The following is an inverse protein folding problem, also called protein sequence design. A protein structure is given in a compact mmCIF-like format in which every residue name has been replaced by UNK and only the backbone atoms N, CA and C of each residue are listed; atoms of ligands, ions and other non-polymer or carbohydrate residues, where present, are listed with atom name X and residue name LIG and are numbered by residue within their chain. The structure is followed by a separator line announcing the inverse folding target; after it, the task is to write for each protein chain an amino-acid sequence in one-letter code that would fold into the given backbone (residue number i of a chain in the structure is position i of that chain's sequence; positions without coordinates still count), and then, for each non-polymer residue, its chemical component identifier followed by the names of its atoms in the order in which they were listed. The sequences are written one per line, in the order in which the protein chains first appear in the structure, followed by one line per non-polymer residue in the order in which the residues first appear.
data_IF_296505610714
#
_entry.id   IF_296505610714
#
_cell.length_a   1.000
_cell.length_b   1.000
_cell.length_c   1.000
_cell.angle_alpha   90.00
_cell.angle_beta   90.00
_cell.angle_gamma   90.00
#
_symmetry.space_group_name_H-M   'P 1'
#
loop_
_entity.id
_entity.type
_entity.pdbx_description
1 polymer ?
#
# COMPACT_ATOMS: atom_id res chain seq x y z
N UNK A 1 17.36 13.91 12.70
CA UNK A 1 16.63 12.68 12.12
C UNK A 1 15.16 12.26 11.86
N UNK A 2 14.47 13.13 12.46
CA UNK A 2 13.06 12.46 11.65
C UNK A 2 12.81 13.45 10.35
N UNK A 3 13.50 14.54 10.08
CA UNK A 3 13.40 14.81 8.70
C UNK A 3 14.21 13.96 7.67
N UNK A 4 14.96 13.05 8.17
CA UNK A 4 15.93 12.05 7.25
C UNK A 4 14.98 10.78 7.07
N UNK A 5 14.45 10.24 8.04
CA UNK A 5 13.25 9.26 7.87
C UNK A 5 12.16 9.85 7.20
N UNK A 6 11.98 10.60 7.19
CA UNK A 6 10.79 11.50 6.31
C UNK A 6 11.34 11.53 4.64
N UNK A 7 12.13 12.17 5.00
CA UNK A 7 12.68 11.82 2.92
C UNK A 7 13.32 10.45 2.57
N UNK A 8 13.50 9.42 3.59
CA UNK A 8 14.22 8.21 3.15
C UNK A 8 12.45 7.56 2.95
N UNK A 9 11.20 7.90 3.47
CA UNK A 9 9.39 7.33 3.47
C UNK A 9 9.33 8.48 1.93
N UNK A 10 9.58 9.29 1.90
CA UNK A 10 9.22 9.98 0.66
C UNK A 10 10.03 9.21 -0.66
N UNK A 11 11.17 9.10 -0.24
CA UNK A 11 11.96 8.35 -1.50
C UNK A 11 11.76 6.91 -1.86
N UNK A 12 10.62 6.22 -0.71
CA UNK A 12 10.38 4.90 -0.52
C UNK A 12 9.33 4.93 -1.75
N UNK A 13 8.00 5.69 -1.41
CA UNK A 13 7.18 6.28 -2.64
C UNK A 13 7.40 6.74 -4.27
N UNK A 14 8.50 6.55 -4.22
CA UNK A 14 9.63 6.41 -5.95
C UNK A 14 8.58 4.97 -6.52
N UNK A 15 8.19 5.46 -8.11
CA UNK A 15 7.51 4.21 -8.58
C UNK A 15 9.05 3.63 -8.98
N UNK A 16 8.81 2.30 -8.67
CA UNK A 16 9.88 1.40 -8.75
C UNK A 16 9.70 0.51 -9.76
N UNK A 17 10.81 0.35 -10.69
CA UNK A 17 10.24 -0.19 -12.12
C UNK A 17 9.74 -1.48 -12.84
N UNK A 18 9.41 -2.58 -11.17
CA UNK A 18 9.42 -3.12 -11.42
C UNK A 18 7.41 -3.73 -11.51
N UNK A 19 6.77 -2.48 -10.96
CA UNK A 19 5.63 -2.18 -9.92
C UNK A 19 4.59 -2.58 -11.01
N UNK A 20 3.67 -3.01 -11.01
CA UNK A 20 2.50 -2.78 -12.28
C UNK A 20 1.43 -1.34 -12.35
N UNK A 21 0.89 -1.08 -13.54
CA UNK A 21 0.23 0.07 -13.02
C UNK A 21 -1.17 0.08 -11.82
N UNK A 22 -1.66 -1.18 -11.54
CA UNK A 22 -2.50 -1.76 -10.62
C UNK A 22 -2.23 -1.50 -9.17
N UNK A 23 -0.66 -2.04 -9.10
CA UNK A 23 0.10 -1.82 -7.86
C UNK A 23 0.72 -0.23 -7.49
N UNK A 24 0.49 0.62 -8.73
CA UNK A 24 0.67 1.72 -8.50
C UNK A 24 -0.75 3.09 -8.29
N UNK A 25 -1.66 2.57 -8.82
CA UNK A 25 -2.86 3.23 -8.63
C UNK A 25 -3.28 2.54 -6.86
N UNK A 26 -2.90 1.83 -6.24
CA UNK A 26 -3.33 1.79 -4.69
C UNK A 26 -1.56 2.29 -3.62
N UNK A 27 -0.64 1.61 -3.68
CA UNK A 27 0.29 2.04 -2.89
C UNK A 27 0.76 3.66 -3.26
N UNK A 28 0.36 4.67 -4.70
CA UNK A 28 1.06 5.62 -4.66
C UNK A 28 -0.19 6.64 -4.59
N UNK A 29 -0.97 6.39 -5.68
CA UNK A 29 -2.16 7.28 -5.97
C UNK A 29 -2.85 7.14 -5.18
N UNK A 30 -3.80 6.05 -4.60
CA UNK A 30 -4.66 6.09 -3.38
C UNK A 30 -3.98 6.75 -1.98
N UNK A 31 -3.14 6.62 -1.62
CA UNK A 31 -2.62 7.02 -0.85
C UNK A 31 -2.29 8.31 -0.72
N UNK A 32 -1.71 8.99 -2.11
CA UNK A 32 -1.47 10.01 -1.95
C UNK A 32 -2.86 10.81 -1.73
N UNK A 33 -3.58 10.38 -2.58
CA UNK A 33 -5.21 11.59 -2.24
C UNK A 33 -5.84 10.77 -0.85
N UNK A 34 -5.21 10.29 0.01
CA UNK A 34 -6.47 9.93 1.27
C UNK A 34 -4.71 11.07 2.07
N UNK A 35 -3.65 11.04 1.52
CA UNK A 35 -2.76 11.80 2.52
C UNK A 35 -3.56 13.21 2.42
N UNK A 36 -3.84 13.71 0.94
CA UNK A 36 -3.90 14.98 0.83
C UNK A 36 -5.24 15.08 1.48
N UNK A 37 -6.45 14.37 1.89
CA UNK A 37 -7.80 14.83 2.48
C UNK A 37 -7.27 14.77 3.92
N UNK A 38 -6.76 13.80 4.49
CA UNK A 38 -6.24 14.04 6.07
C UNK A 38 -5.34 15.03 6.46
N UNK A 39 -4.72 15.75 5.66
CA UNK A 39 -4.17 17.05 5.65
C UNK A 39 -5.26 18.12 5.45
N UNK A 40 -6.38 18.17 4.78
CA UNK A 40 -7.20 18.83 4.50
C UNK A 40 -8.44 18.98 5.91
N UNK A 41 -8.54 17.71 6.13
CA UNK A 41 -9.69 17.56 7.09
C UNK A 41 -8.78 18.13 8.49
N UNK A 42 -7.76 17.72 8.84
CA UNK A 42 -7.01 17.98 9.83
C UNK A 42 -6.62 19.77 10.05
N UNK A 43 -6.50 20.55 8.60
CA UNK A 43 -6.49 21.67 8.89
C UNK A 43 -7.63 22.34 9.04
N UNK A 44 -8.94 21.81 8.42
CA UNK A 44 -10.12 21.96 8.98
C UNK A 44 -10.58 22.44 10.31
N UNK A 45 -9.96 21.04 11.15
CA UNK A 45 -10.95 20.88 12.25
C UNK A 45 -10.04 21.47 13.50
N UNK A 46 -8.65 21.65 13.39
CA UNK A 46 -7.30 22.06 14.21
C UNK A 46 -7.31 23.95 13.74
N UNK A 47 -7.37 24.25 12.61
CA UNK A 47 -7.14 25.50 12.36
C UNK A 47 -8.51 26.53 12.34
N UNK A 48 -9.27 25.70 11.88
CA UNK A 48 -10.68 26.14 11.46
C UNK A 48 -11.68 26.38 12.54
N UNK A 49 -12.91 26.41 12.11
CA UNK A 49 -13.64 26.77 13.38
C UNK A 49 -14.96 25.33 13.06
N UNK A 50 -14.41 24.20 13.77
CA UNK A 50 -15.12 22.79 12.91
C UNK A 50 -16.80 22.59 13.44
N UNK A 51 -17.11 23.82 14.58
CA UNK A 51 -18.16 23.54 15.04
C UNK A 51 -18.70 25.20 15.67
N UNK A 52 -19.73 25.96 15.54
CA UNK A 52 -19.97 26.65 16.25
C UNK A 52 -21.60 26.87 16.49
N UNK A 53 -21.35 27.63 18.17
CA UNK A 53 -22.60 27.05 19.07
C UNK A 53 -22.99 28.36 18.81
N UNK A 54 -24.85 28.05 19.44
CA UNK A 54 -25.63 29.28 19.88
C UNK A 54 -25.96 29.22 21.21
N UNK A 55 -24.71 30.21 21.58
CA UNK A 55 -24.59 30.46 23.04
C UNK A 55 -25.89 31.75 23.67
N UNK A 56 -25.67 32.15 24.98
CA UNK A 56 -26.76 33.20 25.60
C UNK A 56 -25.71 34.26 25.08
N UNK A 57 -26.68 35.53 24.98
CA UNK A 57 -26.13 36.82 24.60
C UNK A 57 -25.30 37.66 26.04
N UNK A 58 -25.25 36.87 26.95
CA UNK A 58 -24.70 37.24 28.24
C UNK A 58 -23.13 36.89 28.13
N UNK A 59 -22.77 35.83 27.24
CA UNK A 59 -21.53 35.03 27.27
C UNK A 59 -20.50 35.76 26.57
N UNK A 60 -19.39 35.89 27.26
CA UNK A 60 -18.20 36.46 26.47
C UNK A 60 -17.57 35.93 25.32
N UNK A 61 -16.27 36.21 24.52
CA UNK A 61 -15.97 35.64 23.12
C UNK A 61 -15.07 34.60 24.09
N UNK A 62 -14.40 34.48 24.81
CA UNK A 62 -13.67 33.51 25.67
C UNK A 62 -14.60 32.06 25.95
N UNK A 63 -15.55 32.62 26.65
CA UNK A 63 -16.87 32.10 27.11
C UNK A 63 -17.67 30.99 26.22
N UNK A 64 -17.49 31.84 24.55
CA UNK A 64 -18.33 31.36 23.62
C UNK A 64 -17.14 30.10 22.90
N UNK A 65 -15.82 30.53 23.03
CA UNK A 65 -14.96 29.61 22.51
C UNK A 65 -14.51 28.55 23.35
N UNK A 66 -14.77 28.49 24.88
CA UNK A 66 -14.91 27.00 25.85
C UNK A 66 -15.93 26.96 25.48
N UNK A 67 -17.51 27.01 25.30
CA UNK A 67 -18.40 26.29 25.00
C UNK A 67 -18.15 25.70 24.07
N UNK A 68 -18.06 26.38 22.64
CA UNK A 68 -17.53 25.64 21.19
C UNK A 68 -15.91 24.41 21.29
N UNK A 69 -14.94 24.73 21.64
CA UNK A 69 -14.03 23.83 22.22
C UNK A 69 -15.04 22.06 23.14
N UNK A 70 -15.49 22.95 24.30
CA UNK A 70 -16.24 21.65 25.01
C UNK A 70 -17.64 21.37 24.06
N UNK A 71 -18.06 21.44 23.44
CA UNK A 71 -18.99 20.87 22.57
C UNK A 71 -17.98 19.97 21.81
N UNK A 72 -17.24 20.45 21.23
CA UNK A 72 -16.12 19.47 20.19
C UNK A 72 -15.95 18.31 20.96
N UNK A 73 -14.64 18.72 21.87
CA UNK A 73 -14.39 17.76 22.76
C UNK A 73 -15.52 16.46 23.14
N UNK A 74 -16.60 17.30 23.71
CA UNK A 74 -17.70 16.26 24.22
C UNK A 74 -18.41 15.50 23.03
N UNK A 75 -19.06 14.20 23.00
CA UNK A 75 -19.85 13.57 21.90
C UNK A 75 -20.89 15.28 21.58
N UNK A 76 -21.08 15.21 20.47
CA UNK A 76 -22.85 16.16 20.37
C UNK A 76 -23.98 14.58 19.77
N UNK A 77 -24.96 15.13 20.14
CA UNK A 77 -26.01 14.28 19.53
C UNK A 77 -27.22 15.17 18.13
N UNK A 78 -27.65 14.32 17.21
CA UNK A 78 -28.53 14.97 16.45
C UNK A 78 -30.25 14.73 16.92
N UNK A 79 -31.14 15.95 17.06
CA UNK A 79 -32.48 15.97 17.10
C UNK A 79 -32.92 16.82 16.52
N UNK A 80 -33.80 16.32 15.66
CA UNK A 80 -34.89 16.89 14.99
C UNK A 80 -35.33 18.23 15.62
N UNK A 81 -35.86 19.07 14.58
CA UNK A 81 -36.61 20.18 14.87
C UNK A 81 -37.43 20.23 15.47
N UNK A 82 -38.62 19.50 15.37
CA UNK A 82 -40.15 19.49 15.81
C UNK A 82 -39.94 18.44 16.99
N UNK A 83 -38.70 17.54 17.54
CA UNK A 83 -38.49 16.94 18.52
C UNK A 83 -38.05 17.90 19.98
N UNK A 84 -38.68 17.71 21.61
CA UNK A 84 -37.98 18.22 22.55
C UNK A 84 -37.13 17.06 23.23
N UNK A 85 -36.15 18.02 23.70
CA UNK A 85 -34.65 17.51 24.51
C UNK A 85 -35.46 16.51 25.35
N UNK A 86 -35.23 15.04 25.04
CA UNK A 86 -35.32 14.13 25.96
C UNK A 86 -35.01 14.29 27.33
N UNK A 87 -36.10 13.78 28.30
CA UNK A 87 -35.51 14.32 30.02
C UNK A 87 -34.32 13.01 30.44
N UNK A 88 -34.59 11.81 29.50
CA UNK A 88 -34.16 11.11 30.24
C UNK A 88 -32.52 11.07 29.50
N UNK A 89 -31.51 11.21 30.09
CA UNK A 89 -29.95 10.81 29.78
C UNK A 89 -29.22 9.65 29.16
N UNK A 90 -29.80 8.68 29.19
CA UNK A 90 -29.18 7.57 28.63
C UNK A 90 -29.68 7.59 27.15
N UNK A 91 -31.02 8.31 27.10
CA UNK A 91 -31.50 8.14 25.38
C UNK A 91 -30.20 9.29 24.37
N UNK A 92 -30.02 10.67 25.43
CA UNK A 92 -29.40 11.38 24.45
C UNK A 92 -27.75 10.63 24.01
N UNK A 93 -27.28 10.00 25.51
CA UNK A 93 -25.75 9.24 25.00
C UNK A 93 -26.36 8.54 23.53
N UNK A 94 -27.35 7.66 23.68
CA UNK A 94 -27.34 6.37 22.64
C UNK A 94 -27.60 7.35 21.30
N UNK A 95 -27.65 8.36 21.06
CA UNK A 95 -27.81 9.21 19.80
C UNK A 95 -26.66 10.30 19.35
N UNK A 96 -25.79 9.85 20.21
CA UNK A 96 -24.07 10.93 20.17
C UNK A 96 -23.70 10.51 19.04
N UNK A 97 -22.84 10.96 18.58
CA UNK A 97 -22.46 11.48 17.41
C UNK A 97 -20.62 11.69 17.90
N UNK A 98 -20.02 10.88 17.74
CA UNK A 98 -18.52 11.15 18.23
C UNK A 98 -17.33 10.64 17.16
N UNK A 99 -17.73 10.13 15.47
CA UNK A 99 -16.80 9.88 14.65
C UNK A 99 -15.76 10.77 14.47
N UNK A 100 -16.44 12.17 14.03
CA UNK A 100 -15.86 13.19 13.68
C UNK A 100 -14.91 13.68 13.91
N UNK A 101 -14.14 13.64 15.14
CA UNK A 101 -12.53 13.48 15.76
C UNK A 101 -11.73 12.62 15.61
N UNK A 102 -12.12 11.23 15.00
CA UNK A 102 -11.41 10.91 14.57
C UNK A 102 -11.06 10.28 12.98
N UNK A 103 -12.06 10.92 12.07
CA UNK A 103 -12.01 11.43 10.68
C UNK A 103 -10.01 11.52 10.73
N UNK A 104 -9.31 12.21 10.59
CA UNK A 104 -8.12 12.59 9.91
C UNK A 104 -7.41 11.64 10.62
N UNK A 105 -6.87 10.43 11.96
CA UNK A 105 -6.61 9.91 12.53
C UNK A 105 -6.73 8.16 11.49
N UNK A 106 -8.04 7.90 11.17
CA UNK A 106 -8.37 6.77 10.48
C UNK A 106 -8.03 6.82 9.12
N UNK A 107 -8.09 8.59 8.32
CA UNK A 107 -7.21 8.18 7.30
C UNK A 107 -6.47 8.49 7.38
N UNK A 108 -5.70 8.45 7.94
CA UNK A 108 -4.01 8.80 7.98
C UNK A 108 -3.69 7.38 7.90
N UNK A 109 -4.57 6.23 9.10
CA UNK A 109 -4.23 4.67 9.22
C UNK A 109 -4.62 4.18 7.88
N UNK A 110 -5.33 4.64 7.14
CA UNK A 110 -6.02 4.27 6.23
C UNK A 110 -4.59 4.26 5.10
N UNK A 111 -4.16 5.59 4.37
CA UNK A 111 -3.22 5.43 3.42
C UNK A 111 -1.81 4.36 4.10
N UNK A 112 -1.24 4.44 5.49
CA UNK A 112 -0.35 3.58 5.72
C UNK A 112 -0.49 1.88 5.47
N UNK A 113 -2.09 2.10 5.36
CA UNK A 113 -2.64 0.47 4.97
C UNK A 113 -2.51 0.48 3.63
N UNK A 114 -2.67 1.26 2.63
CA UNK A 114 -2.62 1.07 1.72
C UNK A 114 -1.02 0.63 0.80
N UNK A 115 -0.42 1.37 1.63
CA UNK A 115 1.07 1.50 1.76
C UNK A 115 1.97 0.01 2.28
N UNK A 116 0.94 -0.78 2.73
CA UNK A 116 1.85 -1.81 3.72
C UNK A 116 1.61 -3.15 2.59
N UNK A 117 1.01 -3.44 1.91
CA UNK A 117 1.39 -4.31 0.79
C UNK A 117 2.62 -4.68 -0.31
N UNK A 118 3.24 -3.32 -0.83
CA UNK A 118 4.37 -2.79 -1.32
C UNK A 118 5.14 -3.40 -0.37
N UNK A 119 5.38 -2.94 1.06
CA UNK A 119 6.29 -3.02 1.90
C UNK A 119 6.46 -4.42 2.52
N UNK A 120 5.39 -5.42 2.37
CA UNK A 120 5.17 -6.73 2.58
C UNK A 120 5.71 -7.58 1.05
N UNK A 121 5.97 -7.14 0.11
CA UNK A 121 6.22 -7.45 -1.08
C UNK A 121 7.59 -7.18 -1.26
N UNK A 122 8.13 -6.71 -0.73
CA UNK A 122 10.14 -6.04 -0.41
C UNK A 122 10.08 -6.82 0.26
N UNK A 123 9.89 -7.17 1.73
CA UNK A 123 10.16 -7.45 2.35
C UNK A 123 10.20 -9.30 2.54
N UNK A 124 9.15 -9.49 1.34
CA UNK A 124 9.39 -11.41 1.10
C UNK A 124 10.01 -11.54 -0.14
N UNK A 125 10.08 -10.58 -1.51
CA UNK A 125 10.74 -10.58 -2.40
C UNK A 125 12.68 -10.64 -2.24
N UNK A 126 12.98 -9.98 -0.99
CA UNK A 126 14.13 -10.33 -0.35
C UNK A 126 14.59 -11.84 -0.14
N UNK A 127 13.74 -12.89 0.47
CA UNK A 127 14.01 -14.03 0.61
C UNK A 127 14.17 -15.15 -0.92
N UNK A 128 14.06 -14.11 -2.36
CA UNK A 128 14.08 -14.90 -3.23
C UNK A 128 15.75 -14.89 -3.68
N UNK A 129 16.47 -14.65 -2.73
CA UNK A 129 17.84 -15.32 -3.44
C UNK A 129 18.65 -14.38 -4.04
N UNK A 130 18.44 -13.07 -4.55
CA UNK A 130 19.47 -12.12 -5.67
C UNK A 130 18.76 -10.65 -5.08
N UNK A 131 20.10 -10.17 -3.94
CA UNK A 131 19.38 -9.12 -3.34
C UNK A 131 20.95 -7.67 -3.38
N UNK A 132 21.08 -7.13 -3.86
CA UNK A 132 22.25 -5.89 -4.44
C UNK A 132 22.85 -5.01 -3.42
N UNK A 133 21.21 -4.74 -2.37
CA UNK A 133 21.05 -3.55 -1.09
C UNK A 133 21.73 -4.66 -0.09
N UNK A 134 22.04 -5.89 0.58
CA UNK A 134 22.77 -6.26 1.42
C UNK A 134 24.49 -6.08 1.49
N UNK A 135 24.97 -5.72 0.35
CA UNK A 135 26.07 -5.39 0.33
C UNK A 135 26.50 -4.51 0.96
N UNK A 136 25.78 -3.32 0.55
CA UNK A 136 25.96 -1.87 1.31
C UNK A 136 25.26 -1.49 2.81
N UNK A 137 24.79 -2.25 3.16
CA UNK A 137 24.22 -2.39 4.54
C UNK A 137 25.32 -2.76 6.03
N UNK A 138 25.82 -4.11 5.72
CA UNK A 138 26.89 -4.57 6.45
C UNK A 138 27.87 -3.96 6.83
N UNK A 139 27.93 -2.18 6.22
CA UNK A 139 29.35 -1.40 6.32
C UNK A 139 28.95 -0.27 7.58
N UNK A 140 27.85 -0.67 7.71
CA UNK A 140 26.95 0.84 8.95
C UNK A 140 26.64 0.44 10.32
N UNK A 141 26.68 -0.50 10.77
CA UNK A 141 26.10 -1.19 11.93
C UNK A 141 27.30 -1.72 13.13
N UNK A 142 27.65 -0.40 13.79
CA UNK A 142 28.12 -0.66 15.45
C UNK A 142 28.50 0.30 15.91
N UNK A 143 28.12 0.91 17.25
CA UNK A 143 28.60 1.40 18.39
C UNK A 143 27.97 3.06 18.02
N UNK A 144 27.44 2.99 19.82
CA UNK A 144 27.48 2.54 21.15
C UNK A 144 26.22 2.90 21.93
N UNK A 145 25.63 2.29 22.54
CA UNK A 145 24.48 2.29 23.44
C UNK A 145 25.39 3.23 24.57
N UNK A 146 24.89 4.15 25.56
CA UNK A 146 24.79 4.64 26.44
C UNK A 146 23.23 5.22 27.37
N UNK A 147 23.52 4.28 28.52
CA UNK A 147 22.23 4.21 29.42
C UNK A 147 21.89 4.99 30.20
N UNK A 148 22.79 5.98 30.26
CA UNK A 148 22.18 7.17 31.14
C UNK A 148 22.02 8.39 31.15
N UNK A 149 21.41 8.77 29.85
CA UNK A 149 20.49 9.35 29.50
C UNK A 149 19.12 9.57 29.39
N UNK A 150 19.00 8.17 29.82
CA UNK A 150 17.14 7.92 30.12
C UNK A 150 16.80 7.85 30.75
N UNK A 151 17.49 8.25 32.70
CA UNK A 151 16.88 7.96 33.25
C UNK A 151 16.19 9.57 33.79
N UNK A 152 17.15 10.68 33.27
CA UNK A 152 17.01 11.97 33.89
C UNK A 152 15.62 12.64 32.80
N UNK A 153 15.46 11.90 31.83
CA UNK A 153 14.46 12.39 31.20
C UNK A 153 12.52 11.82 31.73
N UNK A 154 13.07 10.84 32.25
CA UNK A 154 12.37 10.55 33.24
C UNK A 154 11.81 10.66 33.99
N UNK A 155 12.92 11.59 35.17
CA UNK A 155 12.39 12.36 36.35
C UNK A 155 11.92 13.58 35.78
N UNK A 156 12.21 13.97 35.05
CA UNK A 156 10.81 15.69 34.64
C UNK A 156 9.89 15.57 33.51
N UNK A 157 9.70 14.28 33.36
CA UNK A 157 8.44 14.15 32.93
C UNK A 157 7.26 13.74 34.19
N UNK A 158 7.84 13.02 35.44
CA UNK A 158 7.24 12.70 36.30
C UNK A 158 6.84 14.40 37.33
N UNK A 159 7.32 14.81 37.50
CA UNK A 159 7.14 16.43 38.10
C UNK A 159 6.42 17.19 37.50
N UNK A 160 6.27 17.36 35.82
CA UNK A 160 5.37 18.10 35.06
C UNK A 160 3.99 17.55 35.48
N UNK A 161 3.61 16.20 35.49
CA UNK A 161 2.51 15.13 35.51
C UNK A 161 1.75 15.18 36.67
N UNK A 162 2.40 15.62 37.75
CA UNK A 162 2.52 15.81 39.35
C UNK A 162 2.15 17.33 39.79
N UNK A 163 2.50 18.22 39.14
CA UNK A 163 2.00 19.72 39.10
C UNK A 163 0.21 19.96 38.16
N UNK A 164 0.03 18.87 37.17
CA UNK A 164 -1.16 18.91 36.73
C UNK A 164 -2.30 18.23 37.63
N UNK A 165 -1.74 17.23 38.32
CA UNK A 165 -2.70 16.77 38.75
C UNK A 165 -3.46 17.96 40.06
N UNK A 166 -2.43 18.39 40.76
CA UNK A 166 -3.01 19.60 41.91
C UNK A 166 -3.99 20.70 41.55
N UNK A 167 -4.02 20.93 40.17
CA UNK A 167 -4.82 21.79 39.92
C UNK A 167 -6.34 21.56 39.45
N UNK A 168 -6.24 19.72 39.39
CA UNK A 168 -8.34 18.77 38.99
C UNK A 168 -9.07 19.81 40.64
N UNK A 169 -7.84 19.30 41.66
CA UNK A 169 -8.92 18.93 43.45
C UNK A 169 -9.64 20.45 43.84
N UNK A 170 -9.26 21.41 42.55
CA UNK A 170 -10.12 23.05 43.36
C UNK A 170 -11.18 23.26 42.83
N UNK A 171 -11.79 22.40 41.46
CA UNK A 171 -13.23 22.54 41.14
C UNK A 171 -14.58 21.87 41.69
N UNK A 172 -14.65 21.35 42.50
CA UNK A 172 -15.34 20.15 43.46
C UNK A 172 -16.52 20.94 44.04
N UNK A 173 -16.68 21.79 44.67
CA UNK A 173 -17.37 22.67 45.18
C UNK A 173 -18.53 23.92 44.84
N UNK A 174 -19.30 23.48 43.89
CA UNK A 174 -20.04 24.43 42.99
C UNK A 174 -21.19 23.48 42.05
N UNK A 175 -22.32 23.75 42.37
CA UNK A 175 -23.45 22.61 42.46
C UNK A 175 -23.58 22.94 40.64
N UNK A 176 -23.12 21.25 40.04
CA UNK A 176 -23.20 21.14 38.60
C UNK A 176 -24.46 21.31 38.14
N UNK A 177 -24.32 22.80 36.87
CA UNK A 177 -25.39 22.99 36.32
C UNK A 177 -24.86 23.07 34.86
N UNK A 178 -26.12 21.63 34.67
CA UNK A 178 -26.05 21.40 33.35
C UNK A 178 -26.65 22.56 32.02
N UNK A 179 -26.29 22.67 30.93
CA UNK A 179 -26.81 23.48 30.11
C UNK A 179 -26.50 23.02 28.74
N UNK A 180 -27.94 22.89 27.73
CA UNK A 180 -27.64 22.54 26.22
C UNK A 180 -27.90 23.64 25.60
N UNK A 181 -27.05 23.90 24.69
CA UNK A 181 -26.45 24.95 23.58
C UNK A 181 -26.87 24.23 22.17
N UNK A 182 -27.50 24.54 21.24
CA UNK A 182 -27.48 24.12 19.77
C UNK A 182 -26.14 24.52 18.73
N UNK A 183 -25.82 23.66 17.98
CA UNK A 183 -24.58 24.11 17.52
C UNK A 183 -24.79 23.51 16.47
N UNK A 184 -23.87 24.25 15.01
CA UNK A 184 -24.00 23.92 13.72
C UNK A 184 -22.76 23.13 13.60
N UNK A 185 -22.39 22.10 12.92
CA UNK A 185 -21.47 21.17 12.46
C UNK A 185 -20.89 21.74 11.07
N UNK A 186 -19.92 22.55 10.43
CA UNK A 186 -19.95 23.01 9.22
C UNK A 186 -18.55 21.67 8.81
N UNK A 187 -18.39 20.82 9.90
CA UNK A 187 -17.47 20.22 9.12
C UNK A 187 -18.08 18.96 8.64
N UNK A 188 -19.71 18.58 9.24
CA UNK A 188 -19.73 17.77 8.54
C UNK A 188 -20.45 17.99 6.86
N UNK A 189 -20.45 18.98 6.57
CA UNK A 189 -20.83 18.97 5.03
C UNK A 189 -19.64 18.66 4.16
N UNK A 190 -18.25 19.17 5.02
CA UNK A 190 -16.71 18.81 3.99
C UNK A 190 -16.82 17.19 4.25
N UNK A 191 -16.68 16.72 5.02
CA UNK A 191 -16.92 15.35 5.44
C UNK A 191 -18.05 14.15 4.12
N UNK A 192 -18.99 14.94 3.84
CA UNK A 192 -19.72 14.19 3.25
C UNK A 192 -19.17 14.53 2.09
N UNK A 193 -18.88 15.33 1.30
CA UNK A 193 -18.07 15.67 -0.17
C UNK A 193 -16.63 14.89 -0.25
N UNK A 194 -16.37 14.57 0.97
CA UNK A 194 -15.02 13.60 0.61
C UNK A 194 -15.24 12.09 0.60
N UNK A 195 -16.12 11.91 2.07
CA UNK A 195 -16.39 10.49 2.06
C UNK A 195 -17.63 10.02 0.51
N UNK A 196 -17.76 10.59 -0.19
CA UNK A 196 -18.90 10.56 -1.54
C UNK A 196 -17.84 10.20 -2.40
N UNK A 197 -16.75 11.19 -2.70
CA UNK A 197 -15.63 10.47 -3.90
C UNK A 197 -14.67 9.53 -3.35
N UNK A 198 -14.42 9.67 -2.22
CA UNK A 198 -13.52 8.11 -1.80
C UNK A 198 -14.61 6.68 -1.95
N UNK A 199 -15.57 7.23 -1.62
CA UNK A 199 -16.55 5.97 -1.73
C UNK A 199 -16.42 5.54 -2.91
N UNK A 200 -16.85 6.35 -4.28
CA UNK A 200 -16.74 6.09 -5.63
C UNK A 200 -14.93 5.58 -5.85
N UNK A 201 -13.77 6.30 -5.38
CA UNK A 201 -12.34 5.84 -5.51
C UNK A 201 -12.48 4.63 -5.08
N UNK A 202 -12.75 4.17 -4.28
CA UNK A 202 -13.09 3.02 -3.36
C UNK A 202 -13.20 1.39 -4.09
N UNK A 203 -14.55 1.89 -4.77
CA UNK A 203 -15.02 0.86 -5.69
C UNK A 203 -14.49 0.66 -6.92
N UNK A 204 -14.27 1.96 -7.77
CA UNK A 204 -13.12 1.50 -8.92
C UNK A 204 -11.79 0.79 -8.37
N UNK A 205 -11.34 1.54 -7.60
CA UNK A 205 -9.67 0.40 -7.08
C UNK A 205 -10.15 -0.94 -6.36
N UNK A 206 -11.08 -1.10 -5.76
CA UNK A 206 -11.57 -2.76 -5.66
C UNK A 206 -11.89 -3.84 -6.80
N UNK A 207 -12.71 -2.39 -8.01
CA UNK A 207 -12.56 -3.46 -9.25
C UNK A 207 -11.46 -4.11 -10.10
N UNK A 208 -10.30 -3.02 -10.13
CA UNK A 208 -9.47 -2.84 -10.92
C UNK A 208 -8.24 -3.81 -10.94
N UNK A 209 -8.10 -4.27 -9.08
CA UNK A 209 -7.31 -4.95 -7.80
C UNK A 209 -7.79 -6.50 -7.97
N UNK A 210 -9.51 -6.80 -8.16
CA UNK A 210 -9.67 -7.82 -8.49
C UNK A 210 -9.69 -8.49 -10.14
N UNK A 211 -9.70 -7.94 -10.82
CA UNK A 211 -9.35 -7.83 -11.96
C UNK A 211 -7.51 -7.90 -12.30
N UNK A 212 -6.88 -7.41 -11.37
CA UNK A 212 -5.20 -7.75 -11.41
C UNK A 212 -4.92 -9.39 -10.61
N UNK A 213 -6.11 -9.19 -9.53
CA UNK A 213 -5.34 -10.75 -8.71
C UNK A 213 -6.04 -11.52 -9.88
N UNK A 214 -7.12 -11.85 -10.25
CA UNK A 214 -7.46 -12.84 -11.66
C UNK A 214 -6.68 -12.64 -12.54
N UNK A 215 -6.45 -11.60 -13.04
CA UNK A 215 -4.89 -11.85 -14.00
C UNK A 215 -3.85 -12.84 -13.51
N UNK A 216 -3.36 -12.39 -12.74
CA UNK A 216 -2.68 -12.55 -11.72
C UNK A 216 -2.50 -14.26 -11.52
N UNK A 217 -3.57 -14.73 -10.81
CA UNK A 217 -3.98 -16.09 -10.74
C UNK A 217 -4.12 -16.78 -12.02
N UNK A 218 -4.41 -16.28 -12.93
CA UNK A 218 -4.69 -17.27 -14.20
C UNK A 218 -3.17 -17.60 -14.79
N UNK A 219 -2.38 -16.58 -14.55
CA UNK A 219 -0.90 -16.70 -15.19
C UNK A 219 -0.05 -17.77 -13.88
N UNK A 220 -0.66 -17.74 -12.72
CA UNK A 220 0.02 -18.40 -11.55
C UNK A 220 -0.51 -19.59 -11.38
N UNK A 221 -1.44 -20.08 -11.68
CA UNK A 221 -2.03 -21.25 -11.74
C UNK A 221 -1.73 -22.17 -13.27
N UNK A 222 -1.78 -21.36 -14.31
CA UNK A 222 -1.47 -22.16 -15.67
C UNK A 222 -0.14 -23.00 -15.58
N UNK A 223 0.61 -21.99 -14.97
CA UNK A 223 2.30 -22.43 -15.06
C UNK A 223 2.06 -24.55 -14.90
N UNK A 224 1.76 -24.16 -13.70
CA UNK A 224 1.88 -25.28 -12.44
C UNK A 224 1.76 -27.27 -13.22
N UNK A 225 1.37 -27.18 -14.67
CA UNK A 225 0.92 -28.18 -15.34
C UNK A 225 2.23 -28.96 -15.37
N UNK A 226 3.38 -28.78 -14.88
CA UNK A 226 4.27 -29.94 -14.75
C UNK A 226 3.92 -31.52 -13.76
N UNK A 227 3.22 -30.68 -12.60
CA UNK A 227 2.35 -31.66 -11.57
C UNK A 227 1.31 -32.47 -12.27
N UNK A 228 0.41 -32.42 -13.55
CA UNK A 228 -0.41 -32.71 -14.32
C UNK A 228 0.32 -33.37 -15.19
N UNK A 229 1.88 -33.08 -15.89
CA UNK A 229 2.57 -33.68 -16.97
C UNK A 229 2.95 -35.25 -16.43
N UNK A 230 3.55 -35.44 -15.14
CA UNK A 230 3.35 -36.73 -15.00
C UNK A 230 2.52 -37.33 -14.34
N UNK A 231 1.47 -37.11 -13.72
CA UNK A 231 0.01 -37.82 -13.58
C UNK A 231 -1.00 -38.03 -14.89
N UNK A 232 -1.08 -37.14 -15.80
CA UNK A 232 -1.40 -37.23 -17.43
C UNK A 232 -0.10 -38.34 -18.03
N UNK A 233 0.48 -37.96 -17.87
CA UNK A 233 2.07 -39.24 -18.88
C UNK A 233 2.04 -40.06 -18.41
N UNK A 234 1.31 -40.94 -17.61
CA UNK A 234 0.94 -42.43 -16.60
C UNK A 234 -0.23 -42.33 -17.39
N UNK A 235 -1.19 -41.49 -17.37
CA UNK A 235 -2.74 -42.41 -18.44
C UNK A 235 -2.61 -41.57 -19.71
N UNK A 236 -2.15 -40.89 -20.46
CA UNK A 236 -1.99 -40.20 -21.58
C UNK A 236 -0.90 -41.03 -22.63
N UNK A 237 -0.56 -42.31 -22.42
CA UNK A 237 -0.53 -43.80 -23.18
C UNK A 237 -1.32 -44.43 -23.92
N UNK A 238 -2.41 -43.98 -23.01
CA UNK A 238 -4.29 -44.34 -23.76
C UNK A 238 -4.97 -43.99 -24.35
N UNK A 239 -4.93 -42.70 -24.04
CA UNK A 239 -5.75 -41.74 -24.69
C UNK A 239 -5.65 -40.45 -25.72
N UNK A 240 -5.49 -40.53 -26.77
CA UNK A 240 -4.79 -39.43 -28.26
C UNK A 240 -5.84 -37.99 -27.66
N UNK A 241 -5.01 -37.15 -27.45
CA UNK A 241 -5.35 -35.42 -27.45
C UNK A 241 -3.88 -34.90 -27.14
N UNK A 242 -3.47 -34.72 -28.38
CA UNK A 242 -1.90 -33.62 -28.63
C UNK A 242 -1.67 -32.57 -29.32
N UNK A 243 -2.74 -32.33 -30.74
CA UNK A 243 -1.93 -31.58 -31.73
C UNK A 243 -2.68 -30.17 -30.99
N UNK A 244 -3.53 -29.48 -30.62
CA UNK A 244 -4.15 -28.37 -30.73
C UNK A 244 -3.78 -27.04 -30.02
N UNK A 245 -3.60 -27.87 -28.47
CA UNK A 245 -3.35 -26.39 -27.69
C UNK A 245 -2.10 -26.01 -27.13
N UNK A 246 -1.08 -27.01 -26.95
CA UNK A 246 0.11 -26.90 -26.26
C UNK A 246 0.51 -26.28 -27.69
N UNK A 247 0.26 -26.34 -29.12
CA UNK A 247 0.58 -25.49 -29.73
C UNK A 247 0.61 -23.77 -29.77
N UNK A 248 -0.12 -23.37 -28.98
CA UNK A 248 -0.43 -22.12 -29.25
C UNK A 248 0.64 -21.31 -27.97
N UNK A 249 0.40 -21.28 -26.58
CA UNK A 249 1.59 -20.94 -25.70
C UNK A 249 3.24 -21.32 -25.95
N UNK A 250 3.37 -22.40 -26.55
CA UNK A 250 4.97 -22.45 -27.02
C UNK A 250 5.15 -21.67 -28.11
N UNK A 251 4.31 -21.26 -29.12
CA UNK A 251 4.20 -20.05 -30.51
C UNK A 251 4.40 -19.39 -29.45
N UNK A 252 3.69 -18.58 -28.42
CA UNK A 252 3.59 -17.33 -28.19
C UNK A 252 5.20 -16.66 -27.24
N UNK A 253 5.17 -17.93 -26.26
CA UNK A 253 6.72 -17.56 -26.16
C UNK A 253 8.00 -17.81 -26.97
N UNK A 254 7.71 -18.60 -27.82
CA UNK A 254 9.34 -18.62 -28.98
C UNK A 254 8.84 -17.45 -29.59
N UNK A 255 7.05 -17.03 -29.96
CA UNK A 255 7.63 -15.50 -30.75
C UNK A 255 8.24 -14.54 -30.27
N UNK A 256 7.55 -14.93 -28.88
CA UNK A 256 8.54 -13.39 -27.84
C UNK A 256 9.80 -13.29 -27.83
N UNK A 257 10.33 -14.58 -27.56
CA UNK A 257 12.08 -14.65 -27.48
C UNK A 257 12.43 -14.74 -28.75
N UNK A 258 12.19 -15.30 -29.32
CA UNK A 258 12.53 -15.47 -31.22
C UNK A 258 12.47 -13.76 -31.46
N UNK A 259 11.59 -12.82 -31.18
CA UNK A 259 11.63 -11.17 -31.85
C UNK A 259 12.71 -10.85 -31.20
N UNK A 260 13.34 -11.12 -30.32
CA UNK A 260 14.61 -10.37 -29.28
C UNK A 260 15.86 -11.16 -30.42
N UNK A 261 16.01 -12.41 -30.56
CA UNK A 261 16.68 -13.38 -31.46
C UNK A 261 17.14 -13.05 -32.55
N UNK A 262 16.18 -12.56 -33.56
CA UNK A 262 15.97 -12.23 -35.26
C UNK A 262 16.90 -11.36 -35.51
N UNK A 263 17.20 -10.18 -34.81
CA UNK A 263 18.18 -8.90 -34.75
C UNK A 263 19.23 -9.32 -34.90
N UNK A 264 19.92 -11.06 -34.42
CA UNK A 264 21.43 -11.27 -34.07
C UNK A 264 21.58 -11.59 -35.57
N UNK A 265 23.47 -11.13 -35.58
CA UNK A 265 24.18 -11.41 -37.01
C UNK A 265 24.33 -13.00 -36.63
N UNK A 266 23.87 -14.03 -38.20
CA UNK A 266 23.83 -15.14 -37.58
C UNK A 266 22.85 -16.43 -37.55
N UNK A 267 21.84 -15.22 -36.70
CA UNK A 267 20.35 -16.23 -36.25
C UNK A 267 19.87 -16.98 -36.99
N UNK A 268 19.99 -16.55 -38.79
CA UNK A 268 19.57 -17.10 -40.11
C UNK A 268 19.93 -18.85 -39.79
N UNK A 269 21.05 -19.20 -39.39
CA UNK A 269 21.72 -20.29 -39.29
C UNK A 269 20.92 -21.14 -37.72
N UNK A 270 19.83 -20.43 -37.07
CA UNK A 270 19.62 -21.51 -35.90
C UNK A 270 18.78 -22.16 -36.37
N UNK A 271 18.67 -23.47 -36.07
CA UNK A 271 17.21 -24.56 -35.91
C UNK A 271 16.04 -24.19 -35.39
N UNK A 272 15.39 -24.48 -35.35
CA UNK A 272 13.95 -23.57 -35.18
C UNK A 272 13.78 -24.91 -33.62
N UNK A 273 14.26 -26.21 -33.59
CA UNK A 273 14.54 -27.12 -32.52
C UNK A 273 15.68 -26.47 -31.39
N UNK A 274 16.74 -25.94 -32.18
CA UNK A 274 17.85 -25.46 -31.08
C UNK A 274 16.68 -23.85 -30.01
N UNK A 275 16.28 -23.03 -30.89
CA UNK A 275 15.19 -21.71 -30.35
C UNK A 275 14.40 -22.54 -29.05
N UNK A 276 13.98 -23.70 -29.34
CA UNK A 276 13.15 -24.72 -28.58
C UNK A 276 13.65 -24.86 -27.13
N UNK A 277 14.87 -25.70 -27.52
CA UNK A 277 15.99 -25.87 -26.43
C UNK A 277 16.23 -24.78 -25.65
N UNK A 278 16.79 -24.28 -25.38
CA UNK A 278 17.05 -22.79 -25.23
C UNK A 278 15.85 -22.08 -24.51
N UNK A 279 14.41 -22.02 -24.94
CA UNK A 279 13.67 -21.66 -23.95
C UNK A 279 12.86 -22.32 -23.30
N UNK A 280 13.36 -24.28 -23.37
CA UNK A 280 12.35 -24.68 -22.41
C UNK A 280 13.57 -25.46 -21.59
N UNK A 281 14.72 -26.20 -21.65
CA UNK A 281 15.75 -26.40 -20.98
C UNK A 281 16.84 -25.41 -20.18
N UNK A 282 16.85 -24.19 -21.13
CA UNK A 282 18.26 -23.27 -20.32
C UNK A 282 17.33 -22.13 -19.44
N UNK A 283 16.44 -21.71 -20.48
CA UNK A 283 15.80 -20.07 -19.84
C UNK A 283 15.02 -20.58 -19.03
N UNK A 284 14.05 -21.68 -19.34
CA UNK A 284 12.70 -22.29 -18.45
C UNK A 284 11.82 -21.35 -18.45
N UNK A 285 10.84 -21.32 -17.45
CA UNK A 285 9.50 -20.61 -17.31
C UNK A 285 9.98 -19.24 -16.79
N UNK A 286 10.85 -19.40 -15.89
CA UNK A 286 11.72 -18.47 -14.67
C UNK A 286 12.26 -17.54 -15.64
N UNK A 287 12.99 -18.05 -16.74
CA UNK A 287 13.74 -17.08 -17.37
C UNK A 287 12.95 -16.08 -18.38
N UNK A 288 11.97 -16.91 -18.75
CA UNK A 288 10.86 -16.27 -20.07
C UNK A 288 10.00 -15.27 -19.08
N UNK A 289 9.57 -15.52 -17.77
CA UNK A 289 9.49 -14.49 -17.23
C UNK A 289 9.85 -12.96 -16.77
N UNK A 290 11.04 -13.77 -16.23
CA UNK A 290 12.31 -12.68 -16.40
C UNK A 290 12.86 -11.70 -17.43
N UNK A 291 12.09 -12.29 -18.88
CA UNK A 291 12.76 -11.37 -20.26
C UNK A 291 11.40 -10.60 -20.21
N UNK A 292 10.24 -11.24 -19.97
CA UNK A 292 9.00 -9.89 -20.09
C UNK A 292 9.04 -9.51 -19.14
N UNK A 293 9.24 -9.27 -17.87
CA UNK A 293 9.61 -8.42 -16.81
C UNK A 293 10.86 -7.22 -16.99
N UNK A 294 11.64 -8.00 -18.21
CA UNK A 294 12.62 -6.67 -17.97
C UNK A 294 12.16 -6.00 -19.64
N UNK A 295 11.53 -6.73 -20.16
CA UNK A 295 10.95 -5.98 -21.55
C UNK A 295 9.94 -5.37 -21.39
N UNK A 296 8.72 -5.22 -20.28
CA UNK A 296 7.54 -4.33 -19.91
C UNK A 296 8.03 -3.48 -19.28
N UNK A 297 9.09 -3.77 -18.45
CA UNK A 297 10.07 -2.59 -17.38
C UNK A 297 11.19 -1.19 -17.51
N UNK A 298 12.32 -2.41 -18.22
CA UNK A 298 13.11 -1.69 -18.57
C UNK A 298 13.34 -1.33 -20.58
N UNK A 299 12.27 -1.76 -20.94
CA UNK A 299 12.02 -1.36 -22.13
C UNK A 299 12.67 -2.67 -23.23
N UNK A 300 12.59 -2.57 -24.52
CA UNK A 300 12.83 -3.28 -25.38
C UNK A 300 14.47 -3.76 -26.08
N UNK A 301 15.26 -2.73 -25.24
CA UNK A 301 16.68 -2.77 -25.71
C UNK A 301 17.35 -3.71 -24.72
N UNK A 302 17.52 -3.24 -23.24
CA UNK A 302 17.92 -3.92 -22.45
C UNK A 302 17.36 -5.47 -22.94
N UNK A 303 16.22 -5.65 -22.72
CA UNK A 303 15.93 -6.86 -23.12
C UNK A 303 16.12 -8.06 -24.29
N UNK A 304 16.46 -7.18 -25.56
CA UNK A 304 17.59 -7.59 -26.32
C UNK A 304 18.90 -7.82 -26.21
N UNK A 305 19.45 -7.10 -25.52
CA UNK A 305 20.88 -7.19 -24.78
C UNK A 305 21.19 -8.24 -24.08
N UNK A 306 19.82 -8.46 -22.85
CA UNK A 306 20.00 -9.63 -22.16
C UNK A 306 19.38 -11.15 -22.61
N UNK A 307 18.60 -11.32 -23.41
CA UNK A 307 18.58 -12.44 -24.44
C UNK A 307 19.51 -12.17 -25.58
N UNK A 308 20.21 -11.72 -26.02
CA UNK A 308 21.32 -12.45 -26.73
C UNK A 308 22.81 -12.68 -26.02
N UNK A 309 22.53 -12.36 -24.49
CA UNK A 309 23.70 -12.38 -23.35
C UNK A 309 23.40 -13.79 -23.14
N UNK A 310 22.39 -13.89 -23.01
CA UNK A 310 21.45 -15.36 -22.13
C UNK A 310 22.02 -16.44 -23.53
N UNK A 311 21.68 -15.97 -24.48
CA UNK A 311 21.65 -16.98 -25.76
C UNK A 311 23.17 -17.10 -26.33
N UNK A 312 24.18 -16.47 -26.03
CA UNK A 312 25.12 -16.35 -26.26
C UNK A 312 26.14 -17.46 -25.39
N UNK A 313 25.60 -16.99 -24.07
CA UNK A 313 26.32 -18.52 -23.44
C UNK A 313 25.76 -19.93 -22.96
N UNK A 314 24.40 -19.71 -23.64
CA UNK A 314 23.68 -21.02 -24.31
C UNK A 314 24.90 -21.53 -25.16
N UNK A 315 24.90 -21.12 -26.55
CA UNK A 315 25.63 -21.82 -27.21
C UNK A 315 27.14 -21.65 -26.62
N UNK A 316 27.50 -21.41 -25.90
CA UNK A 316 29.18 -21.69 -25.20
C UNK A 316 29.33 -22.66 -24.34
N UNK A 317 27.81 -23.06 -23.78
CA UNK A 317 27.68 -23.97 -23.27
C UNK A 317 27.63 -25.33 -23.33
N UNK A 318 27.23 -25.00 -24.65
CA UNK A 318 27.01 -26.80 -25.97
C UNK A 318 28.19 -26.44 -26.41
N UNK A 319 29.28 -25.70 -26.81
CA UNK A 319 30.20 -25.89 -27.35
C UNK A 319 31.55 -26.66 -26.61
N UNK A 320 31.38 -26.42 -25.29
CA UNK A 320 32.54 -26.87 -24.29
C UNK A 320 32.15 -28.30 -23.76
N UNK A 321 30.89 -28.69 -24.16
CA UNK A 321 30.55 -30.30 -24.21
C UNK A 321 30.99 -31.01 -25.18
N UNK A 322 31.10 -30.63 -26.13
CA UNK A 322 31.44 -30.98 -27.85
C UNK A 322 33.14 -31.76 -27.71
N UNK A 323 33.88 -30.79 -26.44
CA UNK A 323 35.29 -31.35 -26.78
C UNK A 323 35.89 -32.44 -25.16
N UNK A 324 34.58 -32.67 -24.40
CA UNK A 324 35.52 -33.64 -23.61
C UNK A 324 34.49 -34.84 -23.70
N UNK A 325 34.42 -35.55 -25.17
CA UNK A 325 33.64 -36.35 -25.48
C UNK A 325 34.97 -37.21 -26.60
#
# INVERSE_FOLDING_TARGET
MLLYYFASAVKSIQFHVDDDIIDKLNYYYTTAIITVFAILVSAKQYVGFPIQCWVPATFTEPMEQYTENYCWVQNTYFLPLHDYIPHNYAERENRQIGYYQWVPFVLALEALLFYVPTIVWRLLSWQSGIHVQSLVQMACDSRLLDLESRNRALQTIATNVEEALHVKHQVVLGNVHRHTVQCVLMINMFNEKIFLFLWFWYFLLAGATVCSLFYWIYISVVPSRILIENFCKRIYRAVFYEATYQHFDLREQLNFVGKYLTGIEGYKMVDSQSLRRFVFHFLRQDGVFLLRMVATHAGELPCYELAKTLWNNYCDNKEGKMHDV
#
